data_IF_528129198735
#
_entry.id   IF_528129198735
#
_cell.length_a   1.000
_cell.length_b   1.000
_cell.length_c   1.000
_cell.angle_alpha   90.00
_cell.angle_beta   90.00
_cell.angle_gamma   90.00
#
_symmetry.space_group_name_H-M   'P 1'
#
loop_
_entity.id
_entity.type
_entity.pdbx_description
1 polymer ?
#
# COMPACT_ATOMS: atom_id res chain seq x y z
N UNK A 1 11.24 10.21 -24.39
CA UNK A 1 10.73 9.49 -22.67
C UNK A 1 12.02 10.43 -21.63
N UNK A 2 12.81 10.85 -21.84
CA UNK A 2 13.76 11.65 -20.74
C UNK A 2 12.87 12.99 -20.02
N UNK A 3 12.40 13.51 -20.83
CA UNK A 3 11.57 14.89 -20.62
C UNK A 3 10.36 14.04 -19.41
N UNK A 4 10.39 12.81 -19.53
CA UNK A 4 9.04 12.78 -18.07
C UNK A 4 10.04 12.67 -16.53
N UNK A 5 11.01 13.11 -16.67
CA UNK A 5 12.15 13.03 -15.66
C UNK A 5 11.19 14.45 -14.42
N UNK A 6 11.16 13.88 -13.37
CA UNK A 6 10.36 14.38 -12.42
C UNK A 6 11.43 15.06 -11.59
N UNK A 7 11.60 16.39 -10.23
CA UNK A 7 12.23 16.51 -9.45
C UNK A 7 13.85 16.42 -9.92
N UNK A 8 14.58 15.61 -8.82
CA UNK A 8 16.05 15.84 -8.80
C UNK A 8 16.84 15.19 -10.38
N UNK A 9 15.79 14.08 -10.93
CA UNK A 9 16.07 13.57 -12.18
C UNK A 9 16.01 14.52 -13.21
N UNK A 10 15.32 15.63 -13.18
CA UNK A 10 15.32 16.71 -14.41
C UNK A 10 16.67 17.24 -14.52
N UNK A 11 17.13 17.18 -13.84
CA UNK A 11 18.78 18.04 -13.53
C UNK A 11 19.89 17.06 -14.58
N UNK A 12 19.59 15.78 -14.69
CA UNK A 12 20.22 14.74 -15.20
C UNK A 12 19.97 15.00 -16.51
N UNK A 13 18.75 14.91 -16.89
CA UNK A 13 17.97 14.81 -18.81
C UNK A 13 19.38 14.69 -19.77
N UNK A 14 20.41 15.36 -19.54
CA UNK A 14 21.25 15.12 -20.68
C UNK A 14 21.76 13.21 -20.41
N UNK A 15 22.23 13.14 -19.08
CA UNK A 15 22.51 11.90 -18.99
C UNK A 15 21.50 10.68 -19.05
N UNK A 16 20.35 10.81 -18.51
CA UNK A 16 19.07 9.80 -19.29
C UNK A 16 18.66 9.85 -20.76
N UNK A 17 18.87 10.85 -21.14
CA UNK A 17 18.98 10.50 -22.88
C UNK A 17 19.73 10.10 -23.28
N UNK A 18 21.09 9.62 -23.19
CA UNK A 18 22.07 9.03 -23.32
C UNK A 18 22.15 7.69 -22.94
N UNK A 19 21.18 7.66 -21.73
CA UNK A 19 20.80 6.28 -21.35
C UNK A 19 19.86 5.41 -21.79
N UNK A 20 18.78 6.36 -22.29
CA UNK A 20 17.78 5.97 -23.36
C UNK A 20 18.10 5.17 -24.76
N UNK A 21 19.42 6.04 -24.96
CA UNK A 21 19.88 5.00 -26.55
C UNK A 21 21.08 3.71 -26.08
N UNK A 22 19.88 3.40 -24.98
CA UNK A 22 20.43 1.45 -24.69
C UNK A 22 19.65 0.99 -26.41
N UNK A 23 19.64 -0.49 -26.28
CA UNK A 23 18.52 -1.57 -27.37
C UNK A 23 17.46 -1.99 -26.55
N UNK A 24 16.47 -0.70 -26.52
CA UNK A 24 14.89 -1.95 -26.23
C UNK A 24 14.37 -2.64 -27.43
N UNK A 25 14.58 -3.66 -27.83
CA UNK A 25 13.84 -4.23 -28.91
C UNK A 25 12.66 -4.27 -28.15
N UNK A 26 11.62 -5.08 -29.52
CA UNK A 26 10.33 -4.90 -29.78
C UNK A 26 9.74 -6.19 -28.19
N UNK A 27 10.72 -7.46 -28.20
CA UNK A 27 10.44 -8.27 -27.53
C UNK A 27 10.49 -7.96 -25.80
N UNK A 28 11.61 -6.93 -25.89
CA UNK A 28 11.71 -6.47 -24.08
C UNK A 28 10.74 -5.43 -23.96
N UNK A 29 10.20 -4.21 -24.74
CA UNK A 29 9.19 -3.35 -24.92
C UNK A 29 7.67 -4.55 -24.34
N UNK A 30 7.70 -5.27 -25.50
CA UNK A 30 6.53 -6.86 -25.12
C UNK A 30 6.35 -7.11 -23.77
N UNK A 31 7.58 -7.63 -22.97
CA UNK A 31 7.67 -7.83 -21.56
C UNK A 31 7.20 -6.59 -21.00
N UNK A 32 7.98 -5.99 -20.87
CA UNK A 32 7.76 -4.63 -19.92
C UNK A 32 6.41 -4.71 -19.64
N UNK A 33 5.72 -4.06 -20.67
CA UNK A 33 4.43 -3.97 -21.12
C UNK A 33 3.60 -4.75 -19.96
N UNK A 34 3.84 -5.97 -20.55
CA UNK A 34 2.80 -6.70 -19.69
C UNK A 34 3.45 -6.78 -18.34
N UNK A 35 4.21 -6.98 -17.51
CA UNK A 35 4.33 -6.97 -16.18
C UNK A 35 4.50 -4.94 -15.50
N UNK A 36 3.79 -3.88 -16.79
CA UNK A 36 3.21 -2.97 -16.49
C UNK A 36 2.02 -3.40 -16.30
N UNK A 37 1.74 -3.60 -16.90
CA UNK A 37 -0.05 -4.17 -16.74
C UNK A 37 -0.22 -5.04 -15.22
N UNK A 38 0.36 -6.30 -15.37
CA UNK A 38 0.26 -6.42 -13.92
C UNK A 38 0.30 -5.43 -12.46
N UNK A 39 1.36 -5.00 -12.56
CA UNK A 39 1.42 -3.58 -11.35
C UNK A 39 0.32 -3.20 -11.42
N UNK A 40 -0.38 -2.84 -12.42
CA UNK A 40 -1.32 -1.41 -12.62
C UNK A 40 -2.76 -2.18 -12.06
N UNK A 41 -2.93 -3.80 -12.50
CA UNK A 41 -3.57 -4.27 -11.92
C UNK A 41 -3.89 -4.80 -10.58
N UNK A 42 -2.68 -5.40 -9.99
CA UNK A 42 -2.28 -4.91 -8.84
C UNK A 42 -2.85 -4.21 -7.92
N UNK A 43 -2.51 -2.84 -8.70
CA UNK A 43 -3.01 -2.06 -7.60
C UNK A 43 -4.20 -1.39 -7.33
N UNK A 44 -4.88 -1.56 -8.85
CA UNK A 44 -6.24 -1.19 -8.64
C UNK A 44 -7.23 -2.45 -7.99
N UNK A 45 -6.37 -3.68 -7.78
CA UNK A 45 -6.98 -4.95 -6.74
C UNK A 45 -6.71 -4.02 -5.08
N UNK A 46 -5.50 -3.66 -4.57
CA UNK A 46 -5.20 -2.72 -3.63
C UNK A 46 -6.51 -1.64 -3.33
N UNK A 47 -6.35 -1.22 -4.23
CA UNK A 47 -7.68 0.01 -4.18
C UNK A 47 -8.94 -0.46 -3.68
N UNK A 48 -9.66 -1.56 -4.75
CA UNK A 48 -10.68 -2.28 -3.97
C UNK A 48 -10.85 -2.82 -2.64
N UNK A 49 -9.18 -3.16 -1.95
CA UNK A 49 -9.56 -3.82 -0.90
C UNK A 49 -9.31 -2.76 0.21
N UNK A 50 -8.68 -1.76 0.25
CA UNK A 50 -8.68 -0.68 0.99
C UNK A 50 -10.01 0.01 0.65
N UNK A 51 -10.70 0.22 0.01
CA UNK A 51 -12.44 1.26 -0.04
C UNK A 51 -13.56 -0.43 0.33
N UNK A 52 -13.27 -1.36 0.68
CA UNK A 52 -14.21 -2.25 1.39
C UNK A 52 -13.38 -2.36 2.94
N UNK A 53 -12.19 -2.95 3.03
CA UNK A 53 -12.22 -2.25 4.34
C UNK A 53 -12.36 -0.85 5.32
N UNK A 54 -12.17 0.23 4.72
CA UNK A 54 -12.50 1.29 5.32
C UNK A 54 -14.28 1.49 5.49
N UNK A 55 -15.05 1.18 4.53
CA UNK A 55 -16.32 0.85 4.44
C UNK A 55 -16.95 -0.23 6.19
N UNK A 56 -15.97 -1.36 5.88
CA UNK A 56 -16.11 -2.66 7.12
C UNK A 56 -15.55 -1.81 8.02
N UNK A 57 -14.87 -0.84 8.26
CA UNK A 57 -14.66 -0.64 9.44
C UNK A 57 -14.90 0.81 9.77
N UNK A 58 -15.56 1.15 9.34
CA UNK A 58 -16.66 2.80 9.80
C UNK A 58 -17.50 2.34 10.83
N UNK A 59 -17.69 1.28 11.56
CA UNK A 59 -18.21 1.44 12.60
C UNK A 59 -17.46 1.29 13.78
N UNK A 60 -16.17 1.18 13.66
CA UNK A 60 -15.09 0.87 14.77
C UNK A 60 -13.98 2.15 14.63
N UNK A 61 -14.59 3.27 14.10
CA UNK A 61 -14.01 4.45 13.79
C UNK A 61 -13.22 5.10 15.25
N UNK A 62 -14.12 4.97 16.61
CA UNK A 62 -13.68 5.15 17.38
C UNK A 62 -11.97 4.66 18.04
N UNK A 63 -12.34 3.12 18.33
CA UNK A 63 -11.41 2.41 18.60
C UNK A 63 -10.11 2.49 17.39
N UNK A 64 -10.25 2.66 16.19
CA UNK A 64 -9.33 2.68 15.37
C UNK A 64 -8.55 4.01 15.78
N UNK A 65 -9.45 5.37 16.04
CA UNK A 65 -8.64 6.75 16.50
C UNK A 65 -7.88 6.16 17.78
N UNK A 66 -8.17 5.48 19.06
CA UNK A 66 -7.38 5.34 19.94
C UNK A 66 -6.18 4.45 19.76
N UNK A 67 -6.47 3.26 19.01
CA UNK A 67 -5.32 2.43 18.82
C UNK A 67 -4.61 3.25 18.08
N UNK A 68 -4.39 3.96 16.72
CA UNK A 68 -3.63 5.12 16.55
C UNK A 68 -2.77 6.47 17.15
N UNK A 69 -3.28 6.27 18.41
CA UNK A 69 -2.43 7.22 19.53
C UNK A 69 -1.40 6.31 20.05
N UNK A 70 -1.19 5.03 20.00
CA UNK A 70 -0.10 4.58 20.40
C UNK A 70 1.32 4.42 19.48
N UNK A 71 2.17 4.93 20.11
CA UNK A 71 3.16 4.98 19.11
C UNK A 71 3.79 3.93 18.04
N UNK A 72 3.67 4.03 16.84
CA UNK A 72 4.21 2.87 16.43
C UNK A 72 2.87 2.54 15.46
N UNK A 73 1.28 2.71 15.54
CA UNK A 73 0.34 2.22 15.05
C UNK A 73 0.09 3.09 14.24
N UNK A 74 0.24 2.72 13.26
CA UNK A 74 -0.59 3.04 12.05
C UNK A 74 -2.05 2.03 11.26
N UNK A 75 -2.43 2.76 10.52
CA UNK A 75 -3.88 2.70 10.33
C UNK A 75 -3.88 0.99 9.97
N UNK A 76 -3.07 0.46 8.81
CA UNK A 76 -3.15 -1.29 8.76
C UNK A 76 -2.78 -1.95 9.88
N UNK A 77 -2.31 -1.97 11.05
CA UNK A 77 -1.88 -2.24 11.89
C UNK A 77 -3.26 -2.50 12.73
N UNK A 78 -3.77 -1.35 13.07
CA UNK A 78 -5.42 -0.67 14.00
C UNK A 78 -6.08 -1.44 13.57
N UNK A 79 -6.13 -1.59 12.29
CA UNK A 79 -7.34 -2.23 11.52
C UNK A 79 -6.93 -4.06 11.38
N UNK A 80 -5.63 -4.81 11.24
CA UNK A 80 -5.34 -5.85 11.83
C UNK A 80 -6.25 -6.30 13.35
N UNK A 81 -5.55 -5.55 13.99
CA UNK A 81 -6.13 -5.83 15.79
C UNK A 81 -7.54 -5.40 15.72
N UNK A 82 -8.72 -4.94 15.25
CA UNK A 82 -10.06 -5.04 15.52
C UNK A 82 -10.36 -6.31 14.71
N UNK A 83 -9.77 -6.73 13.50
CA UNK A 83 -10.15 -7.61 12.67
C UNK A 83 -10.24 -8.86 13.38
N UNK A 84 -8.63 -9.26 14.14
CA UNK A 84 -7.98 -10.34 14.36
C UNK A 84 -9.40 -10.39 16.21
N UNK A 85 -9.41 -9.54 17.08
CA UNK A 85 -9.80 -9.39 18.29
C UNK A 85 -11.37 -8.58 18.17
N UNK A 86 -11.90 -8.36 17.49
CA UNK A 86 -12.83 -7.55 17.70
C UNK A 86 -12.71 -6.26 18.18
N UNK A 87 -13.68 -5.62 18.66
CA UNK A 87 -14.05 -4.70 19.96
C UNK A 87 -14.60 -4.71 20.88
N UNK A 88 -15.06 -6.06 21.25
CA UNK A 88 -15.79 -6.87 22.67
C UNK A 88 -14.54 -7.13 23.29
N UNK A 89 -14.01 -6.61 24.26
CA UNK A 89 -13.18 -7.31 25.24
C UNK A 89 -13.67 -8.06 26.00
N UNK A 90 -14.79 -8.09 26.36
CA UNK A 90 -15.57 -9.02 27.14
C UNK A 90 -15.72 -11.02 26.58
N UNK A 91 -15.27 -10.43 25.32
CA UNK A 91 -15.19 -11.98 24.93
C UNK A 91 -13.68 -12.81 25.61
N UNK A 92 -12.88 -12.28 26.00
CA UNK A 92 -11.72 -12.71 27.12
C UNK A 92 -12.19 -12.62 28.56
N UNK A 93 -11.50 -13.48 29.44
CA UNK A 93 -11.52 -13.58 30.21
C UNK A 93 -10.49 -12.89 31.41
N UNK A 94 -9.35 -12.19 30.83
CA UNK A 94 -8.73 -10.82 31.38
C UNK A 94 -7.62 -10.47 29.98
N UNK A 95 -7.00 -9.22 30.06
CA UNK A 95 -6.09 -9.33 28.94
C UNK A 95 -4.61 -10.53 28.77
N UNK A 96 -4.55 -11.32 29.80
CA UNK A 96 -3.72 -12.05 29.72
C UNK A 96 -4.28 -13.34 28.84
N UNK A 97 -5.25 -13.55 28.99
CA UNK A 97 -5.84 -14.54 28.10
C UNK A 97 -6.58 -14.25 26.58
N UNK A 98 -6.35 -12.53 26.72
CA UNK A 98 -6.08 -11.79 24.87
C UNK A 98 -4.62 -11.96 24.61
N UNK A 99 -3.54 -12.48 25.21
CA UNK A 99 -2.17 -12.26 24.89
C UNK A 99 -1.68 -13.27 24.96
N UNK A 100 -2.08 -14.57 25.26
CA UNK A 100 -1.65 -15.99 25.10
C UNK A 100 -1.85 -16.62 23.81
#
# INVERSE_FOLDING_TARGET
MAQLARGRMRRKLVELERALHGRLEEYHRFLLGMQMSRIEAIKADLGELDKRLRTKLAPYSQQMHLLKQIPGMDWVIAATIIAEIGVDMTAFASAAHLAS
#
